data_IF_825901314733
#
_entry.id   IF_825901314733
#
_cell.length_a   1.000
_cell.length_b   1.000
_cell.length_c   1.000
_cell.angle_alpha   90.00
_cell.angle_beta   90.00
_cell.angle_gamma   90.00
#
_symmetry.space_group_name_H-M   'P 1'
#
loop_
_entity.id
_entity.type
_entity.pdbx_description
1 polymer ?
#
# COMPACT_ATOMS: atom_id res chain seq x y z
N UNK A 1 -13.83 -12.08 -7.29
CA UNK A 1 -12.83 -11.00 -8.50
C UNK A 1 -13.80 -9.87 -9.37
N UNK A 2 -13.46 -8.58 -8.82
CA UNK A 2 -14.34 -7.53 -9.99
C UNK A 2 -12.89 -6.30 -10.21
N UNK A 3 -11.94 -7.17 -11.01
CA UNK A 3 -10.95 -5.74 -11.13
C UNK A 3 -11.51 -4.25 -12.48
N UNK A 4 -12.34 -3.08 -11.89
CA UNK A 4 -12.46 -2.54 -12.50
C UNK A 4 -11.72 -2.12 -14.20
N UNK A 5 -11.44 -2.16 -15.02
CA UNK A 5 -10.43 -2.20 -15.64
C UNK A 5 -9.97 -1.36 -16.40
N UNK A 6 -10.52 0.11 -16.05
CA UNK A 6 -10.22 1.53 -16.06
C UNK A 6 -9.18 2.14 -14.71
N UNK A 7 -9.17 1.04 -13.58
CA UNK A 7 -8.16 1.25 -12.75
C UNK A 7 -6.12 0.74 -13.51
N UNK A 8 -6.63 0.04 -14.44
CA UNK A 8 -5.11 -0.39 -15.05
C UNK A 8 -4.61 0.08 -15.71
N UNK A 9 -5.11 1.88 -16.28
CA UNK A 9 -4.63 2.98 -16.44
C UNK A 9 -3.95 3.34 -15.81
N UNK A 10 -4.98 3.92 -14.47
CA UNK A 10 -3.94 4.68 -13.50
C UNK A 10 -3.44 4.32 -12.93
N UNK A 11 -2.66 3.06 -12.86
CA UNK A 11 -1.67 2.12 -11.79
C UNK A 11 -2.29 1.68 -10.49
N UNK A 12 -2.11 1.12 -10.10
CA UNK A 12 -1.92 0.30 -8.54
C UNK A 12 -1.76 0.97 -7.22
N UNK A 13 -2.04 1.02 -6.65
CA UNK A 13 -1.55 2.03 -4.86
C UNK A 13 -2.23 0.93 -3.68
N UNK A 14 -1.18 0.47 -2.99
CA UNK A 14 -1.10 0.01 -1.94
C UNK A 14 -0.62 0.59 -0.85
N UNK A 15 -1.72 0.80 -0.07
CA UNK A 15 -1.01 1.22 1.73
C UNK A 15 -1.64 0.20 2.95
N UNK A 16 -0.03 0.22 3.97
CA UNK A 16 -0.91 -0.07 5.04
C UNK A 16 -0.16 0.70 6.22
N UNK A 17 -1.33 0.87 6.63
CA UNK A 17 -1.29 2.06 7.76
C UNK A 17 -1.31 0.88 9.60
N UNK A 18 -0.44 1.76 10.19
CA UNK A 18 -0.81 1.43 11.56
C UNK A 18 -1.11 2.67 12.05
N UNK A 19 -2.71 2.23 12.55
CA UNK A 19 -3.54 3.14 13.15
C UNK A 19 -3.96 4.24 11.99
N UNK A 20 -3.58 5.57 12.41
CA UNK A 20 -3.20 6.92 11.45
C UNK A 20 -2.85 6.88 10.28
N UNK A 21 -1.35 6.36 10.29
CA UNK A 21 -0.40 6.81 9.36
C UNK A 21 -0.08 5.77 8.50
N UNK A 22 0.45 5.61 7.45
CA UNK A 22 1.24 4.94 6.76
C UNK A 22 2.61 4.87 6.90
N UNK A 23 2.58 2.91 7.23
CA UNK A 23 3.95 2.35 7.44
C UNK A 23 4.49 2.04 6.42
N UNK A 24 3.49 1.16 4.82
CA UNK A 24 4.24 0.95 3.92
C UNK A 24 3.23 1.41 2.81
N UNK A 25 4.03 1.65 1.71
CA UNK A 25 3.20 1.73 0.51
C UNK A 25 3.53 1.17 -0.74
N UNK A 26 3.24 0.93 -1.99
CA UNK A 26 3.09 0.28 -2.83
C UNK A 26 2.73 0.88 -3.99
N UNK A 27 3.74 1.52 -5.27
CA UNK A 27 3.14 2.21 -6.36
C UNK A 27 3.54 0.98 -7.43
N UNK A 28 2.02 0.96 -8.40
CA UNK A 28 2.39 0.32 -9.45
C UNK A 28 1.89 1.12 -10.50
N UNK A 29 3.00 1.07 -11.98
CA UNK A 29 2.16 1.93 -13.21
C UNK A 29 2.63 0.90 -14.22
N UNK A 30 1.75 0.81 -15.26
CA UNK A 30 1.98 0.06 -16.46
C UNK A 30 3.43 0.63 -17.12
N UNK A 31 3.87 -0.09 -17.46
CA UNK A 31 5.72 0.00 -17.74
C UNK A 31 6.61 0.96 -17.14
N UNK A 32 6.37 0.53 -15.62
CA UNK A 32 7.07 1.05 -14.58
C UNK A 32 7.55 0.22 -13.70
N UNK A 33 8.52 0.13 -13.01
CA UNK A 33 9.18 -0.68 -12.17
C UNK A 33 8.19 -0.37 -11.08
N UNK A 34 7.87 -1.22 -10.04
CA UNK A 34 6.79 -1.16 -9.11
C UNK A 34 7.95 -0.39 -7.77
N UNK A 35 7.37 0.05 -6.97
CA UNK A 35 8.03 1.20 -6.45
C UNK A 35 7.68 0.73 -4.68
N UNK A 36 8.46 0.58 -3.62
CA UNK A 36 8.47 0.21 -2.38
C UNK A 36 9.01 1.27 -1.73
N UNK A 37 7.69 1.81 -0.32
CA UNK A 37 8.30 2.49 0.46
C UNK A 37 7.75 2.43 1.67
N UNK A 38 8.95 2.57 2.52
CA UNK A 38 8.35 2.16 3.85
C UNK A 38 8.85 3.49 4.88
N UNK A 39 7.81 3.61 6.05
CA UNK A 39 8.00 5.12 6.85
C UNK A 39 9.14 4.96 7.35
N UNK A 40 9.70 6.17 8.22
CA UNK A 40 10.88 6.49 8.43
C UNK A 40 12.39 6.72 7.43
N UNK A 41 12.36 5.73 6.29
CA UNK A 41 13.48 5.63 5.13
C UNK A 41 13.26 6.45 3.98
N UNK A 42 11.22 6.42 3.92
CA UNK A 42 10.83 6.83 2.47
C UNK A 42 10.00 8.46 2.68
N UNK A 43 9.33 8.59 4.02
CA UNK A 43 8.88 9.19 4.28
C UNK A 43 8.25 10.89 3.39
N UNK A 44 9.30 11.11 2.27
CA UNK A 44 9.48 12.56 2.00
C UNK A 44 8.64 11.70 0.42
N UNK A 45 8.21 10.71 0.00
CA UNK A 45 7.84 9.88 -0.86
C UNK A 45 6.52 9.30 -0.84
N UNK A 46 6.03 9.22 0.60
CA UNK A 46 5.02 8.45 1.23
C UNK A 46 3.58 9.62 1.21
N UNK A 47 2.27 8.88 1.07
CA UNK A 47 1.23 9.41 1.67
C UNK A 47 1.59 10.09 3.20
N UNK A 48 1.07 11.84 3.05
CA UNK A 48 1.08 12.13 4.52
C UNK A 48 -0.45 12.27 5.00
N UNK A 49 -1.32 12.01 4.53
CA UNK A 49 -2.54 12.41 4.95
C UNK A 49 -2.87 10.92 5.95
N UNK A 50 -3.39 11.20 7.40
CA UNK A 50 -4.02 10.16 8.16
C UNK A 50 -5.10 9.31 7.63
N UNK A 51 -4.90 8.21 8.01
CA UNK A 51 -6.53 7.15 7.06
C UNK A 51 -7.98 7.46 7.42
N UNK A 52 -8.09 8.44 8.27
CA UNK A 52 -9.70 9.14 8.28
C UNK A 52 -10.00 9.84 7.47
N UNK A 53 -8.44 10.86 6.86
CA UNK A 53 -9.14 11.57 5.71
C UNK A 53 -8.62 11.60 4.73
N UNK A 54 -7.90 10.40 4.36
CA UNK A 54 -7.69 9.57 2.91
C UNK A 54 -9.22 9.78 2.03
N UNK A 55 -10.54 8.87 3.24
CA UNK A 55 -11.41 8.56 2.15
C UNK A 55 -11.57 6.87 2.08
N UNK A 56 -10.63 6.15 1.92
CA UNK A 56 -10.29 4.97 2.15
C UNK A 56 -11.10 3.99 2.70
N UNK A 57 -10.96 4.30 3.85
CA UNK A 57 -12.18 3.85 4.74
C UNK A 57 -13.81 3.74 4.44
N UNK A 58 -13.96 4.92 3.46
CA UNK A 58 -15.51 4.98 3.07
C UNK A 58 -15.48 4.54 1.35
N UNK A 59 -14.50 4.28 1.01
CA UNK A 59 -14.74 3.51 -0.34
C UNK A 59 -14.82 1.84 -0.03
N UNK A 60 -16.06 1.42 -0.88
CA UNK A 60 -16.44 -0.11 -0.87
C UNK A 60 -15.16 -0.33 -1.70
N UNK A 61 -14.31 -1.83 -0.98
CA UNK A 61 -13.33 -2.67 -2.11
C UNK A 61 -12.42 -1.58 -1.64
N UNK A 62 -11.93 -0.72 -1.23
CA UNK A 62 -10.35 -0.61 -1.04
C UNK A 62 -9.64 -1.03 0.16
N UNK A 63 -10.65 -1.74 1.17
CA UNK A 63 -10.07 -2.16 2.18
C UNK A 63 -9.32 -3.73 1.30
N UNK A 64 -8.34 -4.41 2.15
CA UNK A 64 -8.21 -5.55 1.69
C UNK A 64 -7.49 -6.31 2.94
N UNK A 65 -7.24 -7.68 2.99
CA UNK A 65 -6.45 -8.72 4.06
C UNK A 65 -5.07 -8.05 4.03
N UNK A 66 -4.77 -8.04 5.16
CA UNK A 66 -2.86 -8.11 5.80
C UNK A 66 -2.58 -9.39 4.70
N UNK A 67 -2.86 -10.58 4.19
CA UNK A 67 -2.08 -11.61 3.61
C UNK A 67 -1.95 -10.94 2.31
N UNK A 68 -3.43 -10.75 1.80
CA UNK A 68 -3.04 -9.85 0.33
C UNK A 68 -1.76 -8.68 0.57
N UNK A 69 -1.79 -7.87 0.64
CA UNK A 69 -0.67 -7.01 1.22
C UNK A 69 0.53 -7.53 1.30
N UNK A 70 0.54 -8.30 1.97
CA UNK A 70 2.11 -9.15 2.34
C UNK A 70 2.32 -9.95 0.74
N UNK A 71 1.67 -10.39 0.51
CA UNK A 71 2.07 -11.41 -0.78
C UNK A 71 2.19 -10.55 -1.76
N UNK A 72 2.05 -9.61 -2.13
CA UNK A 72 2.28 -8.34 -3.08
C UNK A 72 3.85 -7.90 -2.83
N UNK A 73 3.85 -7.32 -1.50
CA UNK A 73 4.90 -6.89 -1.12
C UNK A 73 5.97 -7.67 -1.27
N UNK A 74 6.08 -8.80 -0.87
CA UNK A 74 7.29 -9.95 -0.78
C UNK A 74 7.51 -10.35 -2.15
N UNK A 75 6.09 -10.02 -3.15
CA UNK A 75 6.49 -10.79 -4.53
C UNK A 75 7.47 -9.98 -5.34
N UNK A 76 7.22 -8.46 -4.74
CA UNK A 76 8.01 -7.23 -5.15
C UNK A 76 9.23 -6.93 -4.78
N UNK A 77 9.85 -8.24 -3.73
CA UNK A 77 10.64 -7.61 -3.23
C UNK A 77 11.00 -6.64 -1.46
N UNK A 78 9.97 -6.85 -1.21
CA UNK A 78 9.60 -5.99 0.46
C UNK A 78 10.17 -6.89 1.31
N UNK A 79 11.10 -6.43 2.60
CA UNK A 79 10.83 -7.02 3.40
C UNK A 79 10.06 -7.69 3.98
N UNK A 80 9.85 -8.77 4.73
CA UNK A 80 9.16 -8.99 5.84
C UNK A 80 8.97 -8.02 7.25
N UNK A 81 7.53 -7.71 7.45
CA UNK A 81 7.48 -6.79 8.29
C UNK A 81 8.05 -7.74 9.89
N UNK A 82 9.09 -6.93 10.22
CA UNK A 82 9.73 -7.46 11.61
C UNK A 82 8.84 -7.14 12.46
N UNK A 83 7.78 -8.19 12.72
CA UNK A 83 6.95 -7.98 13.86
C UNK A 83 7.95 -7.83 15.47
N UNK A 84 7.42 -6.96 15.84
CA UNK A 84 8.43 -6.45 17.35
C UNK A 84 8.01 -8.20 18.34
N UNK A 85 9.25 -8.59 18.80
CA UNK A 85 9.41 -10.15 19.73
C UNK A 85 9.37 -9.16 21.38
N UNK A 86 8.93 -8.87 22.10
CA UNK A 86 9.02 -8.85 23.43
C UNK A 86 10.21 -9.50 24.06
#
# INVERSE_FOLDING_TARGET
LITDSRAVQNGLWYAHFNGQWIQRQIEMHPNKTPVLLVAGRDDLHMCEIPLDQTGLTRKKGAEILETEFETVWLHLGGAPMQKWRP
#
